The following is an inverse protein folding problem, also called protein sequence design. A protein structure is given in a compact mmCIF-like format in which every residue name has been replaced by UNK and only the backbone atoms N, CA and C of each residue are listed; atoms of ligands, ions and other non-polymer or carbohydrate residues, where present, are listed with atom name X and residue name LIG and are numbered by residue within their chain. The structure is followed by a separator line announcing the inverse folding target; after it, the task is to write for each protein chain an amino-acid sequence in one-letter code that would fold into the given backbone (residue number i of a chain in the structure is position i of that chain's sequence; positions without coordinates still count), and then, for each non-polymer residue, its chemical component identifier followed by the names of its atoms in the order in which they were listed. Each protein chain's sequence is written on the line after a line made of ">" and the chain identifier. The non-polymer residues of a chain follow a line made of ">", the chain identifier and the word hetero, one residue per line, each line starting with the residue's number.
data_IF_092338676755
#
_entry.id   IF_092338676755
#
_cell.length_a   1.000
_cell.length_b   1.000
_cell.length_c   1.000
_cell.angle_alpha   90.00
_cell.angle_beta   90.00
_cell.angle_gamma   90.00
#
_symmetry.space_group_name_H-M   'P 1'
#
loop_
_entity.id
_entity.type
_entity.pdbx_description
1 polymer ?
#
# COMPACT_ATOMS: atom_id res chain seq x y z
N UNK A 1 19.20 18.18 -32.44
CA UNK A 1 18.80 17.30 -30.94
C UNK A 1 18.39 16.01 -32.23
N UNK A 2 18.98 14.71 -32.09
CA UNK A 2 18.30 13.49 -32.81
C UNK A 2 18.11 12.52 -31.52
N UNK A 3 16.55 11.92 -31.76
CA UNK A 3 16.22 10.71 -30.72
C UNK A 3 15.99 9.90 -31.90
N UNK A 4 16.05 8.74 -30.64
CA UNK A 4 15.63 7.13 -31.12
C UNK A 4 14.71 7.04 -30.00
N UNK A 5 13.17 5.70 -30.67
CA UNK A 5 12.79 5.07 -29.87
C UNK A 5 13.04 3.83 -29.78
N UNK A 6 13.49 3.28 -28.53
CA UNK A 6 13.92 1.86 -28.06
C UNK A 6 13.06 1.39 -26.74
N UNK A 7 13.14 -0.15 -26.55
CA UNK A 7 12.63 -0.33 -25.18
C UNK A 7 13.27 -0.33 -23.90
N UNK A 8 14.13 -0.17 -24.57
CA UNK A 8 15.81 -0.56 -23.16
C UNK A 8 16.56 1.31 -22.97
N UNK A 9 17.36 1.44 -22.06
CA UNK A 9 17.85 2.37 -21.69
C UNK A 9 19.07 2.33 -22.45
N UNK A 10 19.49 2.87 -23.29
CA UNK A 10 21.02 3.06 -23.93
C UNK A 10 22.37 3.56 -23.34
N UNK A 11 21.39 4.68 -22.17
CA UNK A 11 22.43 5.34 -21.10
C UNK A 11 22.39 4.87 -19.73
N UNK A 12 23.59 4.32 -19.61
CA UNK A 12 23.24 3.63 -18.13
C UNK A 12 23.57 4.62 -16.97
N UNK A 13 23.44 5.50 -15.81
CA UNK A 13 23.78 6.52 -14.75
C UNK A 13 24.92 4.99 -14.33
N UNK A 14 25.77 5.56 -13.30
CA UNK A 14 26.71 5.78 -12.30
C UNK A 14 25.82 5.01 -11.25
N UNK A 15 26.83 4.37 -10.75
CA UNK A 15 26.34 3.58 -9.49
C UNK A 15 25.48 5.04 -8.76
N UNK A 16 26.58 5.46 -8.14
CA UNK A 16 26.37 6.80 -7.57
C UNK A 16 25.50 7.33 -7.55
N UNK A 17 24.29 7.57 -9.10
CA UNK A 17 23.28 8.63 -9.36
C UNK A 17 22.40 7.26 -9.33
N UNK A 18 22.40 6.38 -8.95
CA UNK A 18 21.32 5.80 -8.81
C UNK A 18 20.32 5.90 -7.50
N UNK A 19 20.43 7.04 -6.52
CA UNK A 19 19.64 6.99 -5.64
C UNK A 19 18.73 8.04 -6.05
N UNK A 20 18.81 8.83 -7.34
CA UNK A 20 18.19 9.71 -8.09
C UNK A 20 16.74 9.34 -8.43
N UNK A 21 17.00 8.15 -8.10
CA UNK A 21 15.84 7.13 -9.28
C UNK A 21 14.93 5.94 -8.44
N UNK A 22 14.05 5.41 -8.72
CA UNK A 22 13.21 4.37 -8.09
C UNK A 22 14.17 3.33 -7.39
N UNK A 23 13.79 3.07 -5.82
CA UNK A 23 15.07 2.11 -5.44
C UNK A 23 14.24 0.59 -6.09
N UNK A 24 13.85 0.77 -6.80
CA UNK A 24 13.65 -0.73 -8.11
C UNK A 24 14.94 -1.13 -8.80
N UNK A 25 15.57 -0.04 -9.00
CA UNK A 25 16.74 -0.08 -9.71
C UNK A 25 17.98 -0.20 -8.97
N UNK A 26 17.77 -0.66 -7.37
CA UNK A 26 19.03 -0.91 -6.76
C UNK A 26 19.27 -2.59 -5.92
N UNK A 27 18.23 -3.02 -6.88
CA UNK A 27 17.82 -4.28 -6.15
C UNK A 27 18.26 -5.59 -7.46
N UNK A 28 18.66 -6.68 -6.68
CA UNK A 28 18.54 -7.68 -7.67
C UNK A 28 17.47 -8.75 -7.19
N UNK A 29 17.00 -9.49 -8.34
CA UNK A 29 15.24 -10.09 -8.44
C UNK A 29 15.05 -11.05 -7.24
N UNK A 30 15.79 -11.08 -6.17
CA UNK A 30 15.96 -12.24 -4.96
C UNK A 30 14.98 -12.06 -4.45
N UNK A 31 14.26 -9.92 -4.10
CA UNK A 31 13.41 -9.40 -2.72
C UNK A 31 12.36 -9.86 -3.76
N UNK A 32 10.96 -10.00 -2.77
CA UNK A 32 9.59 -9.97 -3.21
C UNK A 32 9.10 -8.67 -3.55
N UNK A 33 9.15 -8.49 -4.66
CA UNK A 33 8.42 -6.84 -5.04
C UNK A 33 6.59 -6.77 -4.28
N UNK A 34 6.22 -8.60 -4.29
CA UNK A 34 4.92 -8.33 -3.93
C UNK A 34 4.55 -9.60 -2.69
N UNK A 35 3.59 -9.31 -1.82
CA UNK A 35 2.81 -10.69 -1.10
C UNK A 35 1.72 -10.09 -0.97
N UNK A 36 0.96 -11.13 -1.07
CA UNK A 36 -0.39 -11.51 -1.04
C UNK A 36 -0.97 -12.06 0.52
N UNK A 37 -1.72 -11.66 1.22
CA UNK A 37 -3.01 -11.99 2.30
C UNK A 37 -4.00 -12.66 1.87
N UNK A 38 -4.53 -13.90 1.86
CA UNK A 38 -5.63 -14.41 0.92
C UNK A 38 -6.40 -14.78 2.74
N UNK A 39 -7.39 -13.94 2.63
CA UNK A 39 -8.38 -15.00 3.55
C UNK A 39 -9.46 -15.80 3.15
N UNK A 40 -9.61 -16.58 3.75
CA UNK A 40 -11.01 -18.00 3.77
C UNK A 40 -11.39 -18.14 4.74
N UNK A 41 -12.61 -19.01 4.43
CA UNK A 41 -13.44 -19.51 5.32
C UNK A 41 -13.44 -21.19 4.87
N UNK A 42 -13.05 -22.25 5.67
CA UNK A 42 -12.86 -23.38 5.62
C UNK A 42 -11.79 -23.62 3.78
N UNK A 43 -12.40 -24.27 2.87
CA UNK A 43 -11.92 -23.98 1.84
C UNK A 43 -12.62 -23.05 0.56
N UNK A 44 -12.86 -22.13 0.96
CA UNK A 44 -13.62 -20.89 0.08
C UNK A 44 -12.94 -19.55 0.53
N UNK A 45 -12.09 -18.77 -0.81
CA UNK A 45 -11.41 -17.31 -0.74
C UNK A 45 -12.57 -16.50 -0.68
N UNK A 46 -12.74 -15.47 0.18
CA UNK A 46 -13.61 -13.91 0.69
C UNK A 46 -12.53 -12.86 -0.16
N UNK A 47 -11.30 -12.91 0.29
CA UNK A 47 -11.11 -11.63 0.14
C UNK A 47 -9.43 -12.10 -0.18
N UNK A 48 -8.57 -10.98 -0.50
CA UNK A 48 -7.04 -10.69 -0.85
C UNK A 48 -6.55 -9.31 -0.27
N UNK A 49 -5.83 -9.21 0.43
CA UNK A 49 -5.02 -8.06 0.58
C UNK A 49 -3.21 -8.04 -0.06
N UNK A 50 -2.88 -7.24 -0.91
CA UNK A 50 -1.72 -7.14 -1.62
C UNK A 50 -1.08 -6.00 -1.37
N UNK A 51 0.23 -6.40 -0.74
CA UNK A 51 1.27 -5.04 -0.89
C UNK A 51 1.93 -5.63 -2.51
N UNK A 52 2.53 -4.41 -3.10
CA UNK A 52 2.85 -4.51 -4.24
C UNK A 52 3.77 -3.51 -4.39
N UNK A 53 5.20 -3.13 -5.45
CA UNK A 53 5.36 -2.43 -5.48
C UNK A 53 6.71 -2.19 -4.11
N UNK A 54 6.77 -3.61 -3.09
CA UNK A 54 7.43 -3.31 -2.02
C UNK A 54 9.10 -2.57 -2.05
N UNK A 55 9.38 -1.68 -1.34
CA UNK A 55 10.24 -0.52 -1.66
C UNK A 55 11.19 -1.05 -0.20
N UNK A 56 11.83 -1.99 0.34
CA UNK A 56 12.38 -2.81 1.43
C UNK A 56 13.06 -1.61 1.95
N UNK A 57 14.07 -0.74 1.03
CA UNK A 57 15.02 0.14 1.79
C UNK A 57 13.87 1.56 2.20
N UNK A 58 13.08 1.78 1.28
CA UNK A 58 12.13 3.19 2.06
C UNK A 58 10.89 2.26 2.74
N UNK A 59 11.02 1.43 3.02
CA UNK A 59 10.45 1.08 3.97
C UNK A 59 8.34 0.96 3.77
N UNK A 60 8.38 1.15 2.21
CA UNK A 60 7.10 1.03 1.55
C UNK A 60 6.17 0.13 0.43
N UNK A 61 5.00 0.22 0.60
CA UNK A 61 4.36 -0.24 -0.31
C UNK A 61 3.14 0.06 -0.68
N UNK A 62 2.74 0.23 -2.12
CA UNK A 62 1.34 0.14 -2.56
C UNK A 62 0.44 -1.35 -1.71
N UNK A 63 -0.72 -0.80 -0.98
CA UNK A 63 -2.14 -2.01 -0.49
C UNK A 63 -2.84 -2.13 -1.59
N UNK A 64 -3.39 -3.07 -2.03
CA UNK A 64 -4.57 -3.08 -2.77
C UNK A 64 -5.85 -4.44 -1.94
N UNK A 65 -6.90 -4.30 -2.20
CA UNK A 65 -7.98 -5.38 -1.49
C UNK A 65 -8.71 -5.35 -2.34
N UNK A 66 -9.09 -6.64 -2.10
CA UNK A 66 -10.57 -7.18 -3.16
C UNK A 66 -11.25 -8.36 -2.16
N UNK A 67 -12.81 -7.64 -2.11
CA UNK A 67 -13.88 -8.33 -1.20
C UNK A 67 -14.74 -9.48 -2.30
N UNK A 68 -14.93 -10.55 -2.25
CA UNK A 68 -16.17 -11.49 -2.91
C UNK A 68 -17.12 -10.12 -3.32
N UNK A 69 -17.93 -10.22 -3.87
CA UNK A 69 -19.37 -9.36 -4.15
C UNK A 69 -20.00 -9.73 -3.10
N UNK A 70 -20.52 -11.52 -3.17
CA UNK A 70 -21.44 -11.58 -1.94
C UNK A 70 -20.99 -12.08 -0.15
N UNK A 71 -19.88 -11.18 -0.04
CA UNK A 71 -19.07 -11.04 1.12
C UNK A 71 -19.17 -9.32 1.14
N UNK A 72 -19.52 -8.44 0.25
CA UNK A 72 -19.90 -7.02 0.59
C UNK A 72 -20.85 -6.60 1.85
N UNK A 73 -20.60 -5.25 2.82
CA UNK A 73 -21.33 -4.96 3.11
C UNK A 73 -21.23 -5.43 4.54
N UNK A 74 -20.58 -6.68 4.87
CA UNK A 74 -20.21 -7.21 6.15
C UNK A 74 -19.07 -7.01 6.81
N UNK A 75 -18.78 -6.00 6.38
CA UNK A 75 -17.23 -5.15 7.38
C UNK A 75 -16.41 -5.96 7.57
N UNK A 76 -16.38 -7.34 5.80
CA UNK A 76 -15.05 -8.11 5.98
C UNK A 76 -13.73 -7.58 5.31
N UNK A 77 -14.11 -6.30 4.52
CA UNK A 77 -12.86 -5.61 3.72
C UNK A 77 -11.87 -5.00 4.65
N UNK A 78 -12.62 -4.45 5.53
CA UNK A 78 -11.92 -3.35 7.28
C UNK A 78 -11.38 -4.45 7.74
N UNK A 79 -11.89 -5.37 8.23
CA UNK A 79 -11.43 -6.66 9.02
C UNK A 79 -10.20 -6.98 8.37
N UNK A 80 -9.80 -7.44 6.96
CA UNK A 80 -9.13 -8.08 5.91
C UNK A 80 -8.02 -7.02 5.78
N UNK A 81 -8.49 -5.86 6.30
CA UNK A 81 -7.10 -4.46 5.70
C UNK A 81 -6.91 -4.41 7.10
N UNK A 82 -7.50 -4.26 8.21
CA UNK A 82 -6.62 -3.63 9.79
C UNK A 82 -5.52 -4.88 9.75
N UNK A 83 -6.08 -6.52 9.92
CA UNK A 83 -5.48 -7.71 9.61
C UNK A 83 -3.88 -7.32 8.78
N UNK A 84 -3.94 -7.04 7.30
CA UNK A 84 -2.98 -6.15 6.54
C UNK A 84 -2.16 -4.91 6.94
N UNK A 85 -3.06 -4.45 7.06
CA UNK A 85 -1.65 -3.21 7.89
C UNK A 85 -1.13 -3.23 9.07
N UNK A 86 -1.95 -3.91 10.36
CA UNK A 86 -1.21 -4.63 11.36
C UNK A 86 -0.26 -5.25 10.80
N UNK A 87 0.24 -6.51 9.87
CA UNK A 87 0.88 -7.35 9.49
C UNK A 87 2.06 -6.68 8.50
N UNK A 88 2.21 -5.08 8.12
CA UNK A 88 2.23 -4.45 6.94
C UNK A 88 3.71 -3.80 8.48
N UNK A 89 3.30 -2.64 9.02
CA UNK A 89 3.79 -2.48 10.12
C UNK A 89 4.90 -3.19 11.01
N UNK A 90 3.87 -4.08 11.50
CA UNK A 90 4.37 -4.67 13.05
C UNK A 90 5.46 -5.55 12.39
N UNK A 91 5.21 -6.67 11.26
CA UNK A 91 5.95 -8.02 10.48
C UNK A 91 6.67 -7.49 9.65
N UNK A 92 6.42 -6.83 8.42
CA UNK A 92 7.32 -6.26 7.56
C UNK A 92 8.05 -4.85 7.93
N UNK A 93 7.89 -4.33 9.10
CA UNK A 93 8.48 -3.01 9.51
C UNK A 93 8.40 -1.71 8.57
N UNK A 94 7.38 -2.09 7.56
CA UNK A 94 7.09 -1.13 6.49
C UNK A 94 6.77 0.41 7.55
N UNK A 95 6.70 1.32 6.77
CA UNK A 95 6.81 3.32 7.58
C UNK A 95 5.84 3.41 6.56
N UNK A 96 5.50 3.19 5.55
CA UNK A 96 4.27 3.94 4.57
C UNK A 96 3.57 3.01 3.60
N UNK A 97 2.14 3.06 4.05
CA UNK A 97 1.28 2.08 2.60
C UNK A 97 0.51 3.26 1.55
N UNK A 98 0.75 3.25 0.53
CA UNK A 98 0.06 4.05 -0.41
C UNK A 98 -1.22 3.00 -1.19
N UNK A 99 -2.62 3.71 -1.10
CA UNK A 99 -3.29 3.32 -2.16
C UNK A 99 -4.07 3.95 -3.36
N UNK A 100 -4.27 3.20 -4.26
CA UNK A 100 -4.53 4.27 -5.10
C UNK A 100 -6.48 4.04 -5.26
N UNK A 101 -7.44 4.17 -5.49
CA UNK A 101 -8.78 4.39 -5.70
C UNK A 101 -9.36 5.31 -7.02
N UNK A 102 -9.82 4.61 -7.66
CA UNK A 102 -10.89 5.27 -8.21
C UNK A 102 -11.98 6.04 -8.19
N UNK A 103 -11.98 7.45 -8.62
CA UNK A 103 -12.59 8.57 -8.32
C UNK A 103 -14.40 8.21 -7.85
N UNK A 104 -14.80 7.21 -8.66
CA UNK A 104 -15.89 6.91 -8.25
C UNK A 104 -15.75 6.00 -7.45
N UNK A 105 -15.39 5.16 -7.09
CA UNK A 105 -15.28 3.78 -6.32
C UNK A 105 -15.22 4.70 -4.54
N UNK A 106 -16.36 5.68 -4.10
CA UNK A 106 -16.55 5.87 -2.91
C UNK A 106 -16.47 4.87 -1.73
N UNK A 107 -16.90 3.65 -1.83
CA UNK A 107 -17.01 2.90 -1.31
C UNK A 107 -15.20 2.18 -0.22
N UNK A 108 -14.77 2.33 -1.50
CA UNK A 108 -13.10 1.98 -1.23
C UNK A 108 -12.58 3.05 -0.65
N UNK A 109 -12.78 4.31 -0.96
CA UNK A 109 -12.12 5.72 -0.94
C UNK A 109 -12.47 5.66 1.05
N UNK A 110 -13.79 5.48 1.46
CA UNK A 110 -14.33 6.00 2.37
C UNK A 110 -13.56 5.10 3.06
N UNK A 111 -13.33 3.40 3.15
CA UNK A 111 -13.02 2.50 3.77
C UNK A 111 -11.56 3.08 4.32
N UNK A 112 -10.48 3.49 3.40
CA UNK A 112 -9.45 3.98 3.48
C UNK A 112 -9.59 4.76 4.69
N UNK A 113 -10.25 6.03 4.43
CA UNK A 113 -10.09 7.08 5.31
C UNK A 113 -10.45 6.64 6.53
N UNK A 114 -11.58 5.59 7.00
CA UNK A 114 -11.69 5.12 8.29
C UNK A 114 -10.87 4.30 8.88
N UNK A 115 -9.94 3.75 8.19
CA UNK A 115 -8.56 2.82 8.39
C UNK A 115 -7.74 4.29 8.85
N UNK A 116 -7.65 5.42 8.43
CA UNK A 116 -6.72 6.16 9.03
C UNK A 116 -5.62 7.12 7.66
N UNK A 117 -6.37 6.47 6.56
CA UNK A 117 -5.93 7.15 5.24
C UNK A 117 -5.73 8.62 5.21
N UNK A 118 -4.87 9.29 4.40
CA UNK A 118 -4.92 10.30 3.97
C UNK A 118 -5.11 10.61 2.72
N UNK A 119 -6.10 11.46 2.10
CA UNK A 119 -6.22 11.77 0.94
C UNK A 119 -4.75 12.52 0.41
N UNK A 120 -3.36 12.53 -0.36
CA UNK A 120 -2.68 12.90 -0.50
C UNK A 120 -3.24 13.67 -2.06
N UNK A 121 -3.60 13.40 -2.69
CA UNK A 121 -3.41 14.08 -4.03
C UNK A 121 -5.06 13.18 -5.48
N UNK A 122 -4.69 13.79 -5.75
CA UNK A 122 -5.53 13.58 -7.38
C UNK A 122 -4.89 13.05 -8.43
N UNK A 123 -4.66 12.24 -9.49
CA UNK A 123 -4.21 11.97 -10.43
C UNK A 123 -5.47 12.46 -11.82
N UNK A 124 -5.35 13.46 -12.34
CA UNK A 124 -6.51 13.65 -13.37
C UNK A 124 -6.60 12.72 -14.26
N UNK A 125 -7.66 12.08 -15.03
CA UNK A 125 -7.40 11.43 -16.45
C UNK A 125 -6.65 10.10 -16.18
N UNK A 126 -6.11 9.67 -15.52
CA UNK A 126 -5.21 8.68 -15.26
C UNK A 126 -5.78 7.29 -15.60
N UNK A 127 -6.53 7.09 -15.25
CA UNK A 127 -7.14 5.56 -15.20
C UNK A 127 -8.48 5.84 -17.11
N UNK A 128 -8.24 4.48 -18.01
CA UNK A 128 -9.01 4.96 -19.12
C UNK A 128 -9.50 3.23 -18.49
N UNK A 129 -11.27 3.23 -18.21
CA UNK A 129 -12.08 2.23 -18.28
C UNK A 129 -13.67 2.45 -18.70
N UNK A 130 -14.13 1.31 -19.13
CA UNK A 130 -15.56 1.74 -20.67
C UNK A 130 -15.16 3.05 -20.96
N UNK A 131 -14.01 3.30 -22.04
CA UNK A 131 -14.05 4.13 -22.90
C UNK A 131 -14.11 5.78 -22.08
N UNK A 132 -14.20 5.97 -20.42
CA UNK A 132 -14.10 6.98 -19.97
C UNK A 132 -12.60 7.18 -19.37
N UNK A 133 -12.12 8.48 -19.07
CA UNK A 133 -11.09 8.33 -18.36
C UNK A 133 -11.25 8.88 -16.76
N UNK A 134 -11.13 8.09 -15.54
CA UNK A 134 -11.33 8.66 -14.23
C UNK A 134 -10.15 9.32 -13.98
N UNK A 135 -10.48 9.95 -12.75
CA UNK A 135 -9.15 10.41 -11.70
C UNK A 135 -8.91 9.21 -10.89
N UNK A 136 -7.98 8.91 -10.49
CA UNK A 136 -7.45 8.10 -9.64
C UNK A 136 -7.00 9.26 -7.80
N UNK A 137 -7.69 8.69 -6.75
CA UNK A 137 -7.21 9.20 -5.75
C UNK A 137 -6.35 8.47 -5.10
N UNK A 138 -4.96 9.28 -4.98
CA UNK A 138 -4.47 8.94 -4.03
C UNK A 138 -4.21 9.02 -2.27
N UNK A 139 -3.63 7.41 -1.79
CA UNK A 139 -4.11 7.98 -0.45
C UNK A 139 -2.77 7.37 0.70
N UNK A 140 -2.01 7.67 1.60
CA UNK A 140 -1.28 7.44 2.61
C UNK A 140 -1.82 7.05 3.43
N UNK A 141 -0.85 6.09 4.62
CA UNK A 141 -0.63 6.23 5.70
C UNK A 141 0.56 5.51 6.29
N UNK A 142 0.93 6.59 7.45
CA UNK A 142 2.11 6.62 8.07
C UNK A 142 1.92 5.79 9.21
N UNK A 143 3.13 4.80 9.19
CA UNK A 143 3.22 3.89 10.44
C UNK A 143 3.06 4.39 11.85
N UNK A 144 3.57 5.95 11.65
CA UNK A 144 3.00 6.98 13.32
C UNK A 144 1.93 7.58 13.38
N UNK A 145 1.03 7.56 12.39
CA UNK A 145 -0.47 7.84 12.32
C UNK A 145 -1.51 6.91 12.59
N UNK A 146 -0.72 5.49 12.41
CA UNK A 146 -1.73 4.27 12.90
C UNK A 146 -2.31 3.99 14.19
N UNK A 147 -3.26 4.02 14.07
CA UNK A 147 -3.49 3.72 15.94
C UNK A 147 -3.42 2.61 16.34
N UNK A 148 -2.82 1.41 15.80
CA UNK A 148 -2.40 -0.04 16.24
C UNK A 148 -4.33 -0.75 16.80
N UNK A 149 -4.06 -1.87 16.79
CA UNK A 149 -4.99 -2.45 17.40
C UNK A 149 -4.42 -2.97 18.47
N UNK A 150 -4.95 -2.75 19.30
CA UNK A 150 -4.75 -2.73 20.95
C UNK A 150 -4.08 -3.46 21.55
N UNK A 151 -2.89 -3.79 21.67
CA UNK A 151 -1.62 -5.15 21.72
C UNK A 151 -0.37 -4.40 22.09
N UNK A 152 -0.28 -2.54 22.81
CA UNK A 152 0.53 -2.67 23.74
C UNK A 152 0.45 -2.37 25.08
N UNK A 153 0.52 -3.09 26.06
CA UNK A 153 0.38 -3.14 27.49
C UNK A 153 1.81 -2.63 28.44
N UNK A 154 2.29 -1.47 27.30
CA UNK A 154 3.22 -0.67 27.88
C UNK A 154 2.50 0.31 29.14
N UNK A 155 2.28 0.01 30.19
CA UNK A 155 2.08 0.86 31.46
C UNK A 155 3.63 1.01 31.56
N UNK A 156 3.87 2.71 31.43
CA UNK A 156 4.62 3.39 31.73
C UNK A 156 4.88 3.46 33.54
N UNK A 157 5.44 2.87 33.99
CA UNK A 157 6.01 3.03 35.16
C UNK A 157 6.66 3.94 35.71
N UNK A 158 6.24 5.69 35.79
CA UNK A 158 6.41 6.66 36.40
C UNK A 158 7.04 6.22 37.67
N UNK A 159 8.53 6.06 37.87
CA UNK A 159 9.24 5.93 38.70
C UNK A 159 9.06 7.72 39.52
N UNK A 160 8.19 7.17 40.53
CA UNK A 160 8.74 8.17 41.65
C UNK A 160 9.23 8.00 42.63
N UNK A 161 10.55 8.62 42.95
CA UNK A 161 10.92 7.61 44.24
C UNK A 161 12.02 8.86 44.28
N UNK A 162 11.39 10.05 45.23
CA UNK A 162 11.81 10.37 46.88
C UNK A 162 13.39 10.37 47.19
#
# INVERSE_FOLDING_TARGET
>A
MNFDIGEQEELHPPPEELHLFSEMRLHKNDIPSKIVINFKRENTYLAFVSFHTLRWINRSAYITFYVEPGCRGRGIGKKCLKTAIDFAFRTLNLRRLSAEVYSYNKVSANLLKDLGFVCEGRLRSAKFHNEKYYDILVFGLLKKDWKGGGGDGRKQNSHRGR
#
